data_IF_654024885441
#
_entry.id   IF_654024885441
#
_cell.length_a   1.000
_cell.length_b   1.000
_cell.length_c   1.000
_cell.angle_alpha   90.00
_cell.angle_beta   90.00
_cell.angle_gamma   90.00
#
_symmetry.space_group_name_H-M   'P 1'
#
loop_
_entity.id
_entity.type
_entity.pdbx_description
1 polymer ?
#
# COMPACT_ATOMS: atom_id res chain seq x y z
N UNK A 1 -2.70 -12.10 -24.15
CA UNK A 1 -1.74 -11.21 -23.59
C UNK A 1 -1.58 -11.34 -22.02
N UNK A 2 -0.37 -10.64 -21.81
CA UNK A 2 0.08 -11.77 -20.47
C UNK A 2 -0.69 -11.28 -19.12
N UNK A 3 -0.92 -12.48 -18.45
CA UNK A 3 -1.27 -12.18 -17.23
C UNK A 3 -0.46 -12.70 -16.29
N UNK A 4 0.70 -12.49 -16.44
CA UNK A 4 1.98 -12.33 -15.18
C UNK A 4 1.78 -10.60 -15.41
N UNK A 5 1.28 -9.95 -16.24
CA UNK A 5 1.55 -8.57 -15.69
C UNK A 5 0.23 -7.96 -14.55
N UNK A 6 -0.84 -8.27 -14.56
CA UNK A 6 -1.40 -8.24 -13.39
C UNK A 6 -1.01 -8.08 -11.86
N UNK A 7 -1.03 -9.12 -11.81
CA UNK A 7 -0.01 -9.91 -10.05
C UNK A 7 0.92 -9.12 -10.43
N UNK A 8 1.92 -9.47 -10.51
CA UNK A 8 3.42 -8.16 -10.63
C UNK A 8 3.16 -6.85 -10.17
N UNK A 9 1.89 -5.93 -10.96
CA UNK A 9 1.97 -4.91 -10.94
C UNK A 9 0.71 -4.61 -9.34
N UNK A 10 0.22 -5.55 -8.93
CA UNK A 10 -0.51 -5.61 -7.39
C UNK A 10 0.68 -5.05 -6.50
N UNK A 11 1.26 -6.68 -6.80
CA UNK A 11 2.73 -6.45 -5.61
C UNK A 11 3.57 -5.39 -5.86
N UNK A 12 3.90 -4.64 -6.82
CA UNK A 12 4.72 -3.30 -7.23
C UNK A 12 4.07 -2.17 -6.78
N UNK A 13 2.80 -1.82 -6.81
CA UNK A 13 2.06 -0.78 -5.90
C UNK A 13 2.32 -0.98 -4.50
N UNK A 14 2.67 -1.61 -3.68
CA UNK A 14 3.03 -2.16 -2.26
C UNK A 14 4.27 -1.57 -2.07
N UNK A 15 5.51 -1.41 -2.41
CA UNK A 15 6.99 -0.79 -2.68
C UNK A 15 6.53 0.88 -2.79
N UNK A 16 5.70 1.28 -4.09
CA UNK A 16 5.32 2.58 -3.95
C UNK A 16 4.68 3.55 -2.81
N UNK A 17 3.82 2.25 -2.24
CA UNK A 17 3.09 3.21 -1.46
C UNK A 17 3.68 3.19 -0.07
N UNK A 18 4.41 2.28 0.10
CA UNK A 18 5.62 1.93 1.22
C UNK A 18 6.33 3.77 1.25
N UNK A 19 7.02 3.40 0.31
CA UNK A 19 7.80 5.07 0.09
C UNK A 19 7.38 6.20 0.51
N UNK A 20 6.00 6.28 0.51
CA UNK A 20 4.76 7.56 0.54
C UNK A 20 4.40 7.47 1.94
N UNK A 21 3.96 6.51 2.29
CA UNK A 21 3.37 6.31 3.48
C UNK A 21 4.13 5.66 5.03
N UNK A 22 5.25 5.33 4.64
CA UNK A 22 6.16 4.55 5.50
C UNK A 22 7.19 5.48 5.91
N UNK A 23 7.28 5.42 7.38
CA UNK A 23 8.50 6.04 8.01
C UNK A 23 9.04 5.59 8.99
N UNK A 24 10.57 5.72 9.17
CA UNK A 24 11.08 5.40 10.27
C UNK A 24 10.71 6.09 11.88
N UNK A 25 10.28 5.06 12.50
CA UNK A 25 10.42 5.44 14.17
C UNK A 25 10.73 4.50 14.97
N UNK A 26 11.07 5.45 16.44
CA UNK A 26 11.68 4.80 17.32
C UNK A 26 11.74 3.18 17.99
N UNK A 27 10.94 2.26 17.42
CA UNK A 27 11.04 0.70 17.68
C UNK A 27 10.71 0.23 16.15
N UNK A 28 10.80 1.24 14.93
CA UNK A 28 10.61 -0.05 13.64
C UNK A 28 10.89 1.52 12.65
N UNK A 29 11.60 0.74 11.99
CA UNK A 29 12.46 1.74 10.87
C UNK A 29 11.33 1.62 9.20
N UNK A 30 10.18 1.16 9.49
CA UNK A 30 9.41 0.60 8.08
C UNK A 30 7.90 0.71 8.37
N UNK A 31 7.86 2.02 9.32
CA UNK A 31 6.39 1.70 10.09
C UNK A 31 5.30 2.57 9.03
N UNK A 32 4.64 2.05 8.53
CA UNK A 32 3.65 2.10 8.11
C UNK A 32 2.58 3.74 8.63
N UNK A 33 2.35 4.81 8.27
CA UNK A 33 1.71 6.19 9.11
C UNK A 33 0.36 6.31 8.38
N UNK A 34 -0.16 5.19 7.71
CA UNK A 34 -1.34 5.14 7.12
C UNK A 34 -2.31 4.15 6.72
N UNK A 35 -3.44 3.71 6.93
CA UNK A 35 -4.10 3.14 6.77
C UNK A 35 -4.37 2.54 5.25
N UNK A 36 -3.91 1.02 4.76
CA UNK A 36 -3.99 0.54 3.77
C UNK A 36 -4.85 0.05 3.20
N UNK A 37 -6.18 0.00 2.34
CA UNK A 37 -7.13 -1.37 1.83
C UNK A 37 -6.79 -1.72 0.73
N UNK A 38 -6.90 -2.81 0.53
CA UNK A 38 -6.34 -3.32 -0.71
C UNK A 38 -7.46 -4.37 -1.04
N UNK A 39 -8.83 -3.43 -1.49
CA UNK A 39 -10.38 -4.67 -2.41
C UNK A 39 -9.06 -5.55 -3.70
N UNK A 40 -9.45 -6.98 -3.65
CA UNK A 40 -9.08 -8.04 -4.47
C UNK A 40 -10.74 -8.11 -5.29
N UNK A 41 -10.38 -8.04 -6.86
CA UNK A 41 -11.81 -8.26 -7.67
C UNK A 41 -11.54 -9.54 -7.95
N UNK A 42 -12.74 -10.48 -7.82
CA UNK A 42 -12.39 -11.97 -9.01
C UNK A 42 -13.78 -12.54 -9.65
N UNK A 43 -13.35 -12.78 -10.56
CA UNK A 43 -14.60 -13.42 -11.20
C UNK A 43 -15.23 -14.52 -10.31
N UNK A 44 -16.17 -15.03 -10.82
CA UNK A 44 -16.90 -15.77 -10.11
C UNK A 44 -16.25 -17.28 -10.09
N UNK A 45 -15.04 -17.66 -10.73
CA UNK A 45 -14.93 -18.58 -10.75
C UNK A 45 -12.95 -18.71 -10.28
N UNK A 46 -13.22 -17.20 -9.19
CA UNK A 46 -12.41 -17.22 -7.98
C UNK A 46 -10.94 -17.01 -8.92
N UNK A 47 -10.77 -16.26 -10.43
CA UNK A 47 -9.59 -16.07 -10.84
C UNK A 47 -9.58 -14.18 -10.62
N UNK A 48 -8.46 -13.72 -10.24
CA UNK A 48 -8.45 -12.19 -10.21
C UNK A 48 -8.52 -11.66 -11.36
N UNK A 49 -9.14 -10.43 -10.89
CA UNK A 49 -9.37 -9.56 -12.35
C UNK A 49 -9.00 -8.08 -12.35
N UNK A 50 -8.79 -7.82 -10.70
CA UNK A 50 -8.13 -6.10 -10.57
C UNK A 50 -7.84 -6.02 -9.39
N UNK A 51 -7.45 -5.36 -8.55
CA UNK A 51 -7.44 -4.85 -7.22
C UNK A 51 -7.68 -2.96 -7.41
N UNK A 52 -8.20 -2.20 -6.26
CA UNK A 52 -8.04 -1.40 -5.84
C UNK A 52 -7.51 -0.76 -4.58
N UNK A 53 -6.93 0.35 -4.48
CA UNK A 53 -6.71 0.66 -3.03
C UNK A 53 -7.00 1.72 -2.72
N UNK A 54 -7.59 2.28 -1.28
CA UNK A 54 -8.02 3.35 -0.90
C UNK A 54 -6.81 3.26 1.32
N UNK A 55 -6.51 4.86 0.68
CA UNK A 55 -5.61 5.15 2.00
C UNK A 55 -6.72 5.92 3.03
N UNK A 56 -6.70 5.71 4.43
CA UNK A 56 -6.69 6.09 5.44
C UNK A 56 -6.25 6.59 6.29
N UNK A 57 -6.38 7.94 7.19
CA UNK A 57 -5.81 8.17 8.38
C UNK A 57 -4.39 8.57 8.36
N UNK A 58 -4.02 9.21 7.34
CA UNK A 58 -2.48 9.45 6.97
C UNK A 58 -2.15 10.62 8.33
N UNK A 59 -0.99 9.78 8.80
CA UNK A 59 -0.35 10.87 10.01
C UNK A 59 -0.07 12.74 9.72
N UNK A 60 -0.95 13.49 9.30
CA UNK A 60 -0.34 14.62 8.37
C UNK A 60 0.79 15.05 9.77
N UNK A 61 0.62 15.05 10.40
CA UNK A 61 1.83 15.98 11.23
C UNK A 61 2.89 15.28 11.44
N UNK A 62 3.33 14.08 10.56
CA UNK A 62 4.58 14.20 10.41
C UNK A 62 5.24 14.77 9.87
N UNK A 63 4.08 14.83 8.16
CA UNK A 63 4.92 15.78 7.44
C UNK A 63 6.40 17.19 7.42
N UNK A 64 5.39 17.81 8.61
CA UNK A 64 6.04 18.91 9.37
C UNK A 64 6.82 18.88 10.51
N UNK A 65 6.67 18.16 11.28
CA UNK A 65 6.60 17.42 12.33
C UNK A 65 7.78 16.02 12.71
N UNK A 66 8.70 15.75 13.04
CA UNK A 66 9.58 14.56 13.91
C UNK A 66 10.00 14.57 14.92
N UNK A 67 9.49 13.79 15.87
CA UNK A 67 10.17 13.44 17.37
C UNK A 67 12.06 12.82 17.16
N UNK A 68 12.43 13.72 17.68
CA UNK A 68 14.08 13.68 18.13
C UNK A 68 14.14 12.27 18.66
#
# INVERSE_FOLDING_TARGET
ANNRTLQEKILLVNSLVEAFGNACTVINDNSSRFGKYLEMKFTCGGTVVGAQISEYLLEKSRVVHQAV
#
